data_IF_833652441654
#
_entry.id   IF_833652441654
#
_cell.length_a   1.000
_cell.length_b   1.000
_cell.length_c   1.000
_cell.angle_alpha   90.00
_cell.angle_beta   90.00
_cell.angle_gamma   90.00
#
_symmetry.space_group_name_H-M   'P 1'
#
loop_
_entity.id
_entity.type
_entity.pdbx_description
1 polymer ?
#
# COMPACT_ATOMS: atom_id res chain seq x y z
N UNK A 1 17.54 -12.04 -15.68
CA UNK A 1 16.35 -12.09 -15.49
C UNK A 1 15.49 -11.98 -14.17
N UNK A 2 14.45 -11.28 -14.46
CA UNK A 2 13.51 -10.25 -13.67
C UNK A 2 12.86 -11.32 -12.70
N UNK A 3 12.96 -11.62 -11.84
CA UNK A 3 12.22 -12.38 -10.79
C UNK A 3 10.92 -11.35 -10.34
N UNK A 4 10.02 -12.21 -11.01
CA UNK A 4 8.67 -10.96 -10.49
C UNK A 4 8.42 -11.84 -9.06
N UNK A 5 8.04 -11.42 -7.70
CA UNK A 5 7.88 -11.86 -6.69
C UNK A 5 6.63 -12.65 -6.89
N UNK A 6 6.01 -13.50 -6.70
CA UNK A 6 4.38 -14.33 -6.74
C UNK A 6 3.91 -12.84 -5.43
N UNK A 7 2.18 -12.87 -5.88
CA UNK A 7 1.45 -11.88 -5.55
C UNK A 7 1.59 -11.96 -3.82
N UNK A 8 1.66 -13.36 -3.06
CA UNK A 8 2.02 -13.65 -2.12
C UNK A 8 3.65 -12.95 -1.51
N UNK A 9 5.08 -13.05 -1.69
CA UNK A 9 5.23 -12.61 -1.73
C UNK A 9 5.59 -11.17 -1.49
N UNK A 10 4.86 -10.13 -2.20
CA UNK A 10 4.67 -9.02 -2.71
C UNK A 10 3.65 -8.65 -1.36
N UNK A 11 3.14 -9.12 -1.22
CA UNK A 11 1.99 -8.74 0.17
C UNK A 11 2.73 -8.66 1.25
N UNK A 12 3.25 -9.82 1.61
CA UNK A 12 4.10 -9.98 2.62
C UNK A 12 4.82 -9.22 3.02
N UNK A 13 5.52 -9.08 1.84
CA UNK A 13 6.51 -7.54 1.69
C UNK A 13 6.14 -5.95 2.26
N UNK A 14 4.90 -5.88 1.66
CA UNK A 14 4.37 -4.70 2.00
C UNK A 14 3.95 -4.35 3.56
N UNK A 15 3.55 -5.64 3.81
CA UNK A 15 3.28 -5.90 5.19
C UNK A 15 4.41 -5.80 6.47
N UNK A 16 5.43 -6.52 6.04
CA UNK A 16 6.98 -6.66 6.89
C UNK A 16 7.34 -4.88 7.25
N UNK A 17 7.13 -4.11 5.86
CA UNK A 17 7.52 -2.57 5.75
C UNK A 17 6.76 -1.84 5.97
N UNK A 18 5.31 -2.23 6.45
CA UNK A 18 4.22 -1.31 6.70
C UNK A 18 4.54 -1.61 8.18
N UNK A 19 4.78 -2.87 8.81
CA UNK A 19 5.00 -2.95 10.29
C UNK A 19 6.29 -2.18 11.18
N UNK A 20 7.91 -2.53 10.26
CA UNK A 20 8.64 -1.50 10.39
C UNK A 20 8.49 0.05 10.16
N UNK A 21 7.59 0.58 9.38
CA UNK A 21 7.37 1.81 9.55
C UNK A 21 6.71 2.32 10.88
N UNK A 22 5.70 1.28 11.00
CA UNK A 22 5.11 2.02 11.95
C UNK A 22 6.08 1.51 13.61
N UNK A 23 6.80 0.77 13.86
CA UNK A 23 7.73 0.63 14.81
C UNK A 23 8.91 1.57 14.63
N UNK A 24 9.31 1.88 13.72
CA UNK A 24 10.28 2.64 13.31
C UNK A 24 9.59 4.36 13.71
N UNK A 25 8.22 4.82 13.53
CA UNK A 25 8.14 6.02 13.62
C UNK A 25 7.41 6.10 14.98
N UNK A 26 7.50 5.07 16.13
CA UNK A 26 6.76 5.39 17.39
C UNK A 26 8.07 5.24 18.31
N UNK A 27 9.44 4.30 17.81
CA UNK A 27 10.63 4.39 18.64
C UNK A 27 11.76 5.76 18.28
N UNK A 28 11.50 6.55 17.07
CA UNK A 28 11.86 8.12 16.99
C UNK A 28 11.31 9.09 17.23
N UNK A 29 10.07 8.90 17.36
CA UNK A 29 9.27 9.92 17.71
C UNK A 29 9.47 10.98 16.79
N UNK A 30 9.72 10.62 15.65
CA UNK A 30 10.15 11.70 14.75
C UNK A 30 9.72 11.42 13.08
N UNK A 31 8.42 11.50 12.70
CA UNK A 31 8.31 11.46 11.97
C UNK A 31 9.07 11.82 10.38
N UNK A 32 9.98 12.93 10.31
CA UNK A 32 10.57 13.27 9.63
C UNK A 32 12.24 12.43 9.48
N UNK A 33 12.49 11.26 10.30
CA UNK A 33 13.66 10.91 10.51
C UNK A 33 13.28 9.59 8.89
N UNK A 34 14.51 10.18 8.90
CA UNK A 34 14.87 10.08 7.05
C UNK A 34 14.73 7.85 6.75
N UNK A 35 14.87 6.90 8.07
CA UNK A 35 14.85 5.99 7.88
C UNK A 35 13.33 6.03 7.72
N UNK A 36 12.42 6.57 8.98
CA UNK A 36 10.60 6.55 8.83
C UNK A 36 10.25 7.05 6.80
N UNK A 37 11.14 7.82 6.70
CA UNK A 37 10.99 8.33 5.08
C UNK A 37 10.94 6.85 3.93
N UNK A 38 11.79 6.70 4.62
CA UNK A 38 12.64 5.80 3.26
C UNK A 38 11.70 4.35 3.25
N UNK A 39 10.72 3.51 4.69
CA UNK A 39 10.27 2.62 5.01
C UNK A 39 8.37 3.04 4.28
N UNK A 40 8.25 3.98 4.50
CA UNK A 40 6.91 4.32 3.98
C UNK A 40 6.95 4.65 2.43
N UNK A 41 8.19 4.93 2.24
CA UNK A 41 8.17 4.94 0.44
C UNK A 41 8.53 3.78 -0.39
N UNK A 42 9.28 2.90 0.36
CA UNK A 42 9.80 1.21 0.20
C UNK A 42 7.88 1.02 0.06
N UNK A 43 7.20 1.01 0.94
CA UNK A 43 5.65 0.24 1.37
C UNK A 43 5.13 0.68 0.00
N UNK A 44 5.34 2.15 0.11
CA UNK A 44 4.30 2.94 -1.13
C UNK A 44 4.89 2.23 -2.50
N UNK A 45 5.98 1.79 -2.33
CA UNK A 45 6.74 1.32 -3.96
C UNK A 45 5.95 0.20 -4.32
N UNK A 46 6.04 -0.50 -3.36
CA UNK A 46 5.68 -2.18 -3.04
C UNK A 46 4.09 -1.78 -3.51
N UNK A 47 3.09 -1.46 -2.76
CA UNK A 47 1.61 -0.90 -2.96
C UNK A 47 1.73 -0.96 -4.85
N UNK A 48 1.94 -0.10 -4.97
CA UNK A 48 1.99 0.72 -6.60
C UNK A 48 2.66 -0.93 -7.19
N UNK A 49 3.16 -1.57 -7.17
CA UNK A 49 3.56 -2.88 -7.79
C UNK A 49 2.87 -3.38 -7.95
N UNK A 50 2.45 -3.86 -6.41
CA UNK A 50 1.15 -4.26 -6.37
C UNK A 50 -0.44 -4.06 -7.55
N UNK A 51 -0.65 -3.46 -7.22
CA UNK A 51 -1.56 -2.57 -7.90
C UNK A 51 -1.45 -3.26 -9.67
N UNK A 52 -0.40 -2.60 -10.33
CA UNK A 52 0.10 -2.60 -11.39
C UNK A 52 0.12 -4.24 -12.06
N UNK A 53 1.04 -4.92 -11.39
CA UNK A 53 1.60 -6.26 -11.84
C UNK A 53 0.34 -7.02 -11.44
N UNK A 54 -0.86 -6.90 -10.50
CA UNK A 54 -2.05 -8.29 -10.56
C UNK A 54 -3.49 -6.67 -10.31
N UNK A 55 -3.82 -6.17 -11.24
CA UNK A 55 -4.78 -5.22 -11.13
C UNK A 55 -6.11 -6.21 -11.47
N UNK A 56 -6.09 -7.65 -11.57
CA UNK A 56 -7.36 -8.57 -11.18
C UNK A 56 -7.74 -8.73 -9.88
N UNK A 57 -6.90 -8.51 -8.65
CA UNK A 57 -6.41 -9.76 -7.69
C UNK A 57 -6.17 -8.62 -6.34
N UNK A 58 -5.83 -7.00 -6.91
CA UNK A 58 -5.55 -5.82 -6.13
C UNK A 58 -6.46 -4.64 -6.53
N UNK A 59 -7.28 -4.00 -5.93
CA UNK A 59 -7.37 -2.68 -5.80
C UNK A 59 -7.57 -1.52 -5.00
N UNK A 60 -8.03 -0.25 -5.21
CA UNK A 60 -8.48 0.91 -4.19
C UNK A 60 -9.63 0.90 -3.84
N UNK A 61 -10.08 0.99 -2.53
CA UNK A 61 -11.34 0.86 -1.94
C UNK A 61 -11.10 2.12 -0.73
N UNK A 62 -11.79 3.44 -0.97
CA UNK A 62 -12.11 4.66 0.07
C UNK A 62 -12.46 3.45 1.24
N UNK A 63 -11.51 4.16 2.62
CA UNK A 63 -11.83 3.91 3.78
C UNK A 63 -12.57 4.80 4.84
N UNK A 64 -13.76 4.47 4.66
CA UNK A 64 -14.88 5.43 4.95
C UNK A 64 -14.85 5.10 6.51
N UNK A 65 -14.38 4.32 7.23
CA UNK A 65 -13.86 4.62 8.65
C UNK A 65 -12.88 4.98 9.47
N UNK A 66 -12.11 5.26 8.65
CA UNK A 66 -10.86 5.62 8.97
C UNK A 66 -10.77 6.91 9.88
N UNK A 67 -10.07 7.11 10.95
CA UNK A 67 -9.98 8.49 11.78
C UNK A 67 -8.89 8.95 10.98
N UNK A 68 -8.21 9.17 10.25
CA UNK A 68 -7.01 9.75 9.76
C UNK A 68 -7.39 10.99 9.25
N UNK A 69 -6.81 12.24 9.62
CA UNK A 69 -7.21 13.72 8.85
C UNK A 69 -6.97 13.26 7.62
N UNK A 70 -6.31 12.48 6.85
CA UNK A 70 -6.31 12.45 5.35
C UNK A 70 -7.09 11.12 4.59
N UNK A 71 -7.90 11.40 3.63
CA UNK A 71 -8.28 9.84 3.40
C UNK A 71 -7.60 8.95 2.57
N UNK A 72 -7.75 8.15 3.27
CA UNK A 72 -7.20 6.81 2.70
C UNK A 72 -8.00 5.38 1.83
N UNK A 73 -6.98 5.21 0.91
CA UNK A 73 -7.47 3.81 0.54
C UNK A 73 -6.75 2.70 1.09
N UNK A 74 -7.64 1.50 1.37
CA UNK A 74 -7.36 0.22 1.63
C UNK A 74 -6.93 -0.18 0.07
N UNK A 75 -5.63 -1.13 0.07
CA UNK A 75 -5.24 -1.91 -1.01
C UNK A 75 -6.31 -2.99 -0.71
N UNK A 76 -7.23 -3.60 -1.16
CA UNK A 76 -7.91 -4.56 -0.96
C UNK A 76 -7.18 -5.84 -2.05
N UNK A 77 -7.33 -6.98 -1.75
CA UNK A 77 -7.03 -8.43 -2.33
C UNK A 77 -8.05 -9.34 -2.25
N UNK A 78 -9.02 -9.39 -3.49
CA UNK A 78 -9.83 -10.09 -4.05
C UNK A 78 -9.63 -11.29 -4.90
N UNK A 79 -9.75 -12.68 -4.55
CA UNK A 79 -10.14 -12.82 -3.08
C UNK A 79 -8.83 -12.77 -2.74
N UNK A 80 -9.10 -12.69 -1.11
CA UNK A 80 -8.37 -12.56 -0.02
C UNK A 80 -7.02 -13.79 -0.67
N UNK A 81 -6.40 -13.64 0.34
CA UNK A 81 -4.67 -14.52 0.05
C UNK A 81 -4.98 -14.80 1.51
N UNK A 82 -5.10 -16.52 2.18
CA UNK A 82 -5.01 -16.37 3.50
C UNK A 82 -5.51 -15.98 4.59
N UNK A 83 -4.65 -14.96 5.17
CA UNK A 83 -4.91 -13.94 6.27
C UNK A 83 -5.34 -12.41 5.87
N UNK A 84 -4.44 -11.90 4.07
CA UNK A 84 -4.19 -11.13 3.56
C UNK A 84 -5.67 -10.56 2.58
N UNK A 85 -6.80 -9.56 3.18
CA UNK A 85 -7.81 -8.61 2.63
C UNK A 85 -7.15 -7.44 2.29
N UNK A 86 -6.25 -6.85 2.78
CA UNK A 86 -6.11 -5.98 2.81
C UNK A 86 -4.18 -5.70 2.90
N UNK A 87 -3.35 -4.93 2.08
CA UNK A 87 -2.36 -4.85 1.64
C UNK A 87 -1.78 -3.73 1.96
N UNK A 88 -2.12 -3.08 3.48
CA UNK A 88 -2.17 -1.63 4.46
C UNK A 88 -2.72 -0.53 3.55
N UNK A 89 -3.12 0.46 4.44
CA UNK A 89 -3.74 1.67 3.63
C UNK A 89 -2.58 2.78 2.67
N UNK A 90 -3.21 3.50 1.97
CA UNK A 90 -2.71 3.93 0.79
C UNK A 90 -2.99 5.60 0.94
N UNK A 91 -2.41 6.74 1.22
CA UNK A 91 -3.33 7.90 1.38
C UNK A 91 -3.87 8.17 -0.21
N UNK A 92 -5.01 8.64 -0.42
CA UNK A 92 -5.42 9.30 -1.82
C UNK A 92 -4.66 10.04 -2.42
N UNK A 93 -4.05 10.99 -1.78
CA UNK A 93 -3.15 11.88 -2.62
C UNK A 93 -1.86 11.02 -2.55
N UNK A 94 -1.11 10.99 -2.49
CA UNK A 94 -0.23 9.61 -2.55
C UNK A 94 -0.25 8.31 -3.67
N UNK A 95 -1.70 8.19 -3.56
CA UNK A 95 -2.24 7.32 -4.84
C UNK A 95 -2.44 8.21 -6.17
N UNK A 96 -2.82 9.39 -5.96
CA UNK A 96 -2.73 10.52 -6.99
C UNK A 96 -1.64 10.84 -7.76
N UNK A 97 -0.55 10.77 -6.51
CA UNK A 97 0.79 11.20 -6.99
C UNK A 97 1.25 10.11 -8.16
N UNK A 98 1.29 9.38 -7.75
CA UNK A 98 2.42 7.49 -8.41
C UNK A 98 1.19 6.90 -9.48
N UNK A 99 0.02 7.28 -9.36
CA UNK A 99 -0.48 6.19 -10.18
C UNK A 99 -1.29 7.70 -11.40
N UNK A 100 -1.40 7.19 -12.49
CA UNK A 100 -1.99 7.61 -13.86
C UNK A 100 -3.61 7.46 -13.68
N UNK A 101 -4.29 8.81 -13.70
CA UNK A 101 -5.73 9.09 -13.94
C UNK A 101 -6.57 7.63 -14.47
N UNK A 102 -5.89 7.24 -15.77
CA UNK A 102 -6.58 5.73 -16.38
C UNK A 102 -6.32 4.82 -15.21
N UNK A 103 -5.10 4.54 -14.69
CA UNK A 103 -4.84 3.76 -13.83
C UNK A 103 -5.78 3.54 -12.35
N UNK A 104 -5.90 4.97 -12.17
CA UNK A 104 -7.25 5.22 -10.85
C UNK A 104 -8.67 5.10 -11.14
N UNK A 105 -8.87 5.46 -12.69
CA UNK A 105 -10.12 4.96 -12.78
C UNK A 105 -10.48 3.03 -12.84
N UNK A 106 -9.41 2.67 -13.06
CA UNK A 106 -9.30 1.01 -13.16
C UNK A 106 -9.08 0.31 -12.26
N UNK A 107 -8.61 1.05 -11.13
CA UNK A 107 -7.89 0.51 -9.84
C UNK A 107 -9.02 0.74 -8.63
N UNK A 108 -9.70 1.96 -8.78
CA UNK A 108 -10.73 2.55 -7.78
C UNK A 108 -11.92 1.45 -7.86
N UNK A 109 -12.47 1.34 -6.62
CA UNK A 109 -13.55 0.41 -6.57
C UNK A 109 -14.45 0.94 -5.54
N UNK A 110 -16.02 1.42 -5.76
CA UNK A 110 -17.01 1.34 -4.72
C UNK A 110 -17.00 0.61 -3.76
#
# INVERSE_FOLDING_TARGET
MVIQPTLEELIEQIFALNQAWKQASNVLLTPNAGLVISLKELKTTLQIRLLRSYPTRAYLQIDAETESEEPLYGVIISPPLGKYSNAAHLPVRVAQTRLTPTELTQLVRN
#
